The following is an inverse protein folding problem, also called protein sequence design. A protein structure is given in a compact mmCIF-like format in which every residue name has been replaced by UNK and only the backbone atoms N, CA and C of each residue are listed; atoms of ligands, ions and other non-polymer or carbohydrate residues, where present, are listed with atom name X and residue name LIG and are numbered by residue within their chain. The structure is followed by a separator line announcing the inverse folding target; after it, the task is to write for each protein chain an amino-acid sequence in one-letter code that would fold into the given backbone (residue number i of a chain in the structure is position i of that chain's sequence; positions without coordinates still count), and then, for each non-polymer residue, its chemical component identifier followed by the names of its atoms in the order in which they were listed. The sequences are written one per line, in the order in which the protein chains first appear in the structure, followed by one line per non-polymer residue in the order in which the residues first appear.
data_IF_796947976013
#
_entry.id   IF_796947976013
#
_cell.length_a   1.000
_cell.length_b   1.000
_cell.length_c   1.000
_cell.angle_alpha   90.00
_cell.angle_beta   90.00
_cell.angle_gamma   90.00
#
_symmetry.space_group_name_H-M   'P 1'
#
loop_
_entity.id
_entity.type
_entity.pdbx_description
1 polymer ?
2 water ?
#
# COMPACT_ATOMS: atom_id res chain seq x y z
N UNK A 30 -9.53 22.90 9.52
CA UNK A 30 -8.16 22.94 9.00
C UNK A 30 -7.37 21.68 9.33
N UNK A 31 -7.54 21.16 10.56
CA UNK A 31 -6.93 19.87 10.92
C UNK A 31 -7.31 18.76 9.94
N UNK A 32 -8.51 18.82 9.35
CA UNK A 32 -8.84 17.90 8.26
C UNK A 32 -7.80 18.04 7.15
N UNK A 33 -7.38 19.27 6.85
CA UNK A 33 -6.36 19.49 5.82
C UNK A 33 -5.06 18.79 6.19
N UNK A 34 -4.66 18.85 7.45
CA UNK A 34 -3.44 18.19 7.87
C UNK A 34 -3.50 16.70 7.60
N UNK A 35 -4.65 16.08 7.88
CA UNK A 35 -4.70 14.63 7.83
C UNK A 35 -4.69 14.14 6.39
N UNK A 36 -5.42 14.82 5.52
CA UNK A 36 -5.35 14.51 4.10
C UNK A 36 -3.90 14.53 3.62
N UNK A 37 -3.20 15.63 3.86
CA UNK A 37 -1.82 15.73 3.42
C UNK A 37 -0.95 14.59 3.96
N UNK A 38 -1.15 14.23 5.22
CA UNK A 38 -0.42 13.09 5.77
C UNK A 38 -0.64 11.83 4.95
N UNK A 39 -1.90 11.50 4.64
CA UNK A 39 -2.21 10.26 3.95
C UNK A 39 -1.78 10.30 2.48
N UNK A 40 -1.45 11.49 1.95
CA UNK A 40 -1.00 11.65 0.58
C UNK A 40 0.46 11.33 0.41
N UNK A 41 1.17 11.08 1.51
CA UNK A 41 2.59 10.82 1.48
C UNK A 41 2.84 9.32 1.50
N UNK A 42 4.01 8.95 0.99
CA UNK A 42 4.47 7.58 1.04
C UNK A 42 4.72 7.12 2.50
N UNK A 43 4.85 5.81 2.69
CA UNK A 43 5.00 5.28 4.05
C UNK A 43 6.15 5.89 4.83
N UNK A 44 7.27 6.21 4.19
CA UNK A 44 8.41 6.70 4.94
C UNK A 44 8.30 8.20 5.22
N UNK A 45 7.68 8.98 4.32
CA UNK A 45 7.39 10.38 4.63
C UNK A 45 6.35 10.47 5.74
N UNK A 46 5.41 9.52 5.77
CA UNK A 46 4.48 9.44 6.89
C UNK A 46 5.22 9.10 8.18
N UNK A 47 6.17 8.18 8.11
CA UNK A 47 6.92 7.79 9.30
C UNK A 47 7.74 8.95 9.84
N UNK A 48 8.14 9.89 8.96
CA UNK A 48 8.87 11.07 9.42
C UNK A 48 7.92 12.03 10.13
N UNK A 49 6.79 12.35 9.49
CA UNK A 49 5.79 13.17 10.15
C UNK A 49 5.49 12.58 11.52
N UNK A 50 5.40 11.25 11.60
CA UNK A 50 5.02 10.64 12.87
C UNK A 50 6.09 10.89 13.94
N UNK A 51 7.36 10.89 13.55
CA UNK A 51 8.43 11.19 14.47
C UNK A 51 8.36 12.63 14.96
N UNK A 52 8.16 13.56 14.02
CA UNK A 52 8.05 14.97 14.37
C UNK A 52 6.92 15.20 15.37
N UNK A 53 5.88 14.38 15.34
CA UNK A 53 4.69 14.59 16.16
C UNK A 53 4.68 13.75 17.45
N UNK A 54 5.70 12.95 17.70
CA UNK A 54 5.65 12.00 18.80
C UNK A 54 4.64 10.90 18.67
N UNK A 55 3.96 10.80 17.53
CA UNK A 55 3.06 9.69 17.22
C UNK A 55 3.80 8.48 16.65
N UNK A 56 5.11 8.38 16.92
CA UNK A 56 5.95 7.33 16.40
C UNK A 56 5.67 5.95 16.96
N UNK A 57 4.95 5.85 18.08
CA UNK A 57 4.59 4.53 18.59
C UNK A 57 3.57 3.86 17.67
N UNK A 58 2.89 4.65 16.86
CA UNK A 58 1.85 4.16 15.95
C UNK A 58 2.39 4.00 14.52
N UNK A 59 3.36 3.12 14.33
CA UNK A 59 3.96 3.04 13.01
C UNK A 59 2.94 2.56 11.97
N UNK A 60 1.87 1.88 12.38
CA UNK A 60 0.85 1.42 11.46
C UNK A 60 0.13 2.55 10.73
N UNK A 61 0.11 3.76 11.29
CA UNK A 61 -0.49 4.89 10.59
C UNK A 61 0.15 5.12 9.24
N UNK A 62 1.41 4.74 9.09
CA UNK A 62 2.12 4.95 7.85
C UNK A 62 1.61 4.08 6.71
N UNK A 63 0.74 3.11 6.99
CA UNK A 63 0.29 2.14 6.02
C UNK A 63 -1.16 2.29 5.56
N UNK A 64 -2.02 2.98 6.31
CA UNK A 64 -3.43 2.94 5.97
C UNK A 64 -3.67 3.78 4.73
N UNK A 65 -4.62 3.33 3.91
CA UNK A 65 -4.92 3.96 2.65
C UNK A 65 -5.72 5.23 2.82
N UNK A 66 -5.50 6.18 1.89
CA UNK A 66 -6.31 7.38 1.78
C UNK A 66 -7.72 7.04 1.30
N UNK A 67 -8.69 7.22 2.19
CA UNK A 67 -10.12 7.17 1.89
C UNK A 67 -10.83 7.89 3.05
N UNK A 68 -12.15 8.08 2.91
CA UNK A 68 -12.88 8.91 3.86
C UNK A 68 -12.76 8.34 5.28
N UNK A 69 -12.97 7.03 5.45
CA UNK A 69 -12.85 6.41 6.75
C UNK A 69 -11.54 6.75 7.45
N UNK A 70 -10.44 6.80 6.70
CA UNK A 70 -9.15 6.97 7.35
C UNK A 70 -8.77 8.41 7.54
N UNK A 71 -9.27 9.31 6.69
CA UNK A 71 -9.09 10.73 6.98
C UNK A 71 -9.64 11.01 8.38
N UNK A 72 -10.86 10.52 8.66
CA UNK A 72 -11.45 10.71 9.96
C UNK A 72 -10.59 10.12 11.06
N UNK A 73 -10.23 8.85 10.92
CA UNK A 73 -9.41 8.20 11.94
C UNK A 73 -8.17 9.02 12.27
N UNK A 74 -7.46 9.50 11.23
CA UNK A 74 -6.20 10.21 11.45
C UNK A 74 -6.45 11.59 12.04
N UNK A 75 -7.66 12.13 11.88
CA UNK A 75 -8.00 13.39 12.52
C UNK A 75 -7.93 13.25 14.04
N UNK A 76 -8.54 12.18 14.57
CA UNK A 76 -8.50 11.94 16.00
C UNK A 76 -7.07 11.87 16.53
N UNK A 77 -6.16 11.23 15.80
CA UNK A 77 -4.77 11.23 16.22
C UNK A 77 -4.18 12.63 16.17
N UNK A 78 -4.58 13.43 15.17
CA UNK A 78 -3.92 14.70 14.92
C UNK A 78 -4.52 15.85 15.73
N UNK A 79 -5.80 15.78 16.08
CA UNK A 79 -6.38 16.70 17.06
C UNK A 79 -5.90 16.25 18.44
N UNK A 80 -5.12 17.06 19.08
CA UNK A 80 -4.44 16.65 20.30
C UNK A 80 -3.77 15.29 20.13
N UNK A 81 -2.55 15.26 19.62
CA UNK A 81 -1.76 14.03 19.64
C UNK A 81 -1.22 13.80 21.04
N UNK A 82 -0.82 12.57 21.30
CA UNK A 82 -0.27 12.25 22.62
C UNK A 82 -1.30 12.30 23.75
N UNK A 83 -2.45 12.92 23.48
CA UNK A 83 -3.57 12.91 24.41
C UNK A 83 -4.43 11.66 24.25
N UNK A 84 -4.31 10.95 23.15
CA UNK A 84 -4.84 9.59 23.07
C UNK A 84 -3.67 8.63 23.03
N UNK A 85 -3.68 7.64 23.93
CA UNK A 85 -2.63 6.64 23.99
C UNK A 85 -3.16 5.22 24.10
N UNK A 86 -4.49 5.04 24.15
CA UNK A 86 -5.11 3.82 23.63
C UNK A 86 -5.39 4.05 22.16
N UNK A 87 -4.80 3.29 21.23
CA UNK A 87 -5.09 3.51 19.81
C UNK A 87 -6.57 3.37 19.47
N UNK A 88 -7.22 4.47 19.08
CA UNK A 88 -8.64 4.46 18.73
C UNK A 88 -8.76 4.39 17.21
N UNK A 89 -8.99 3.19 16.71
CA UNK A 89 -9.12 2.99 15.28
C UNK A 89 -10.56 2.69 14.89
N UNK A 90 -11.50 3.16 15.70
CA UNK A 90 -12.90 2.87 15.41
C UNK A 90 -13.20 3.35 13.98
N UNK A 91 -13.85 2.48 13.22
CA UNK A 91 -14.31 2.82 11.89
C UNK A 91 -13.25 2.88 10.81
N UNK A 92 -12.00 2.54 11.12
CA UNK A 92 -10.92 2.67 10.15
C UNK A 92 -11.00 1.56 9.10
N UNK A 93 -10.51 1.86 7.92
CA UNK A 93 -10.39 0.86 6.87
C UNK A 93 -8.97 0.35 6.93
N UNK A 94 -8.81 -0.85 7.47
CA UNK A 94 -7.51 -1.48 7.66
C UNK A 94 -7.44 -2.75 6.82
N UNK A 95 -8.23 -2.81 5.75
CA UNK A 95 -8.36 -4.04 4.98
C UNK A 95 -7.11 -4.31 4.15
N UNK A 96 -6.78 -5.58 4.04
CA UNK A 96 -5.69 -6.07 3.16
C UNK A 96 -4.35 -5.41 3.51
N UNK A 97 -4.12 -5.19 4.78
CA UNK A 97 -2.84 -4.63 5.21
C UNK A 97 -1.98 -5.72 5.82
N UNK A 98 -0.68 -5.55 5.69
CA UNK A 98 0.24 -6.32 6.51
C UNK A 98 0.42 -5.55 7.82
N UNK A 99 -0.15 -6.09 8.89
CA UNK A 99 0.03 -5.55 10.23
C UNK A 99 0.69 -6.59 11.13
N UNK A 100 1.51 -7.47 10.54
CA UNK A 100 2.17 -8.50 11.34
C UNK A 100 2.87 -7.86 12.53
N UNK A 101 2.64 -8.43 13.72
CA UNK A 101 3.32 -8.06 14.98
C UNK A 101 2.99 -6.65 15.45
N UNK A 102 1.86 -6.08 14.98
CA UNK A 102 1.38 -4.79 15.49
C UNK A 102 0.95 -4.94 16.94
N UNK A 103 1.23 -3.91 17.75
CA UNK A 103 0.77 -3.88 19.14
C UNK A 103 -0.35 -2.86 19.27
N UNK A 104 -1.55 -3.32 19.65
CA UNK A 104 -2.74 -2.49 19.74
C UNK A 104 -3.47 -2.66 21.07
N UNK A 105 -2.69 -2.90 22.14
CA UNK A 105 -3.26 -3.15 23.45
C UNK A 105 -4.25 -2.07 23.81
N UNK A 106 -5.37 -2.50 24.36
CA UNK A 106 -6.46 -1.61 24.79
C UNK A 106 -7.02 -0.77 23.65
N UNK A 107 -6.78 -1.16 22.42
CA UNK A 107 -7.22 -0.36 21.29
C UNK A 107 -8.69 -0.53 21.02
N UNK A 108 -9.27 0.51 20.44
CA UNK A 108 -10.66 0.48 20.02
C UNK A 108 -10.71 0.27 18.50
N UNK A 109 -11.13 -0.92 18.09
CA UNK A 109 -11.33 -1.23 16.69
C UNK A 109 -12.79 -1.42 16.35
N UNK A 110 -13.69 -0.88 17.18
CA UNK A 110 -15.12 -0.84 16.86
C UNK A 110 -15.34 -0.49 15.41
N UNK A 111 -16.17 -1.28 14.74
CA UNK A 111 -16.67 -1.02 13.40
C UNK A 111 -15.55 -0.86 12.35
N UNK A 112 -14.33 -1.24 12.69
CA UNK A 112 -13.23 -1.17 11.74
C UNK A 112 -13.35 -2.27 10.69
N UNK A 113 -12.66 -2.07 9.55
CA UNK A 113 -12.60 -3.02 8.44
C UNK A 113 -11.20 -3.62 8.40
N UNK A 114 -11.09 -4.92 8.71
CA UNK A 114 -9.81 -5.63 8.67
C UNK A 114 -9.81 -6.78 7.64
N UNK A 115 -10.71 -6.77 6.65
CA UNK A 115 -10.86 -7.89 5.75
C UNK A 115 -9.55 -8.25 5.08
N UNK A 116 -9.20 -9.53 5.12
CA UNK A 116 -7.97 -10.00 4.52
C UNK A 116 -6.69 -9.39 5.05
N UNK A 117 -6.68 -8.78 6.23
CA UNK A 117 -5.39 -8.25 6.65
C UNK A 117 -4.60 -9.29 7.45
N UNK A 118 -3.27 -9.11 7.46
CA UNK A 118 -2.39 -10.02 8.18
C UNK A 118 -2.03 -9.40 9.53
N UNK A 119 -2.41 -10.09 10.62
CA UNK A 119 -2.08 -9.63 11.98
C UNK A 119 -1.37 -10.73 12.75
N UNK A 120 -0.39 -11.38 12.11
CA UNK A 120 0.35 -12.45 12.76
C UNK A 120 1.04 -11.93 14.02
N UNK A 121 1.00 -12.75 15.07
CA UNK A 121 1.67 -12.48 16.35
C UNK A 121 1.41 -11.08 16.88
N UNK A 122 0.20 -10.55 16.63
CA UNK A 122 -0.14 -9.21 17.06
C UNK A 122 -0.59 -9.19 18.53
N UNK A 123 -0.30 -8.10 19.20
CA UNK A 123 -0.79 -7.87 20.55
C UNK A 123 -2.15 -7.18 20.48
N UNK A 124 -3.22 -7.94 20.76
CA UNK A 124 -4.59 -7.43 20.67
C UNK A 124 -5.32 -7.49 22.03
N UNK A 125 -4.56 -7.49 23.13
CA UNK A 125 -5.16 -7.62 24.44
C UNK A 125 -6.14 -6.48 24.65
N UNK A 126 -7.35 -6.83 25.07
CA UNK A 126 -8.38 -5.83 25.34
C UNK A 126 -8.77 -5.08 24.07
N UNK A 127 -8.56 -5.64 22.89
CA UNK A 127 -9.00 -4.94 21.70
C UNK A 127 -10.49 -5.14 21.56
N UNK A 128 -11.19 -4.03 21.42
CA UNK A 128 -12.60 -4.06 21.09
C UNK A 128 -12.78 -4.28 19.59
N UNK A 129 -13.33 -5.43 19.21
CA UNK A 129 -13.65 -5.69 17.81
C UNK A 129 -15.14 -5.53 17.52
N UNK A 130 -15.86 -4.73 18.32
CA UNK A 130 -17.30 -4.69 18.16
C UNK A 130 -17.66 -4.22 16.76
N UNK A 131 -18.48 -5.01 16.10
CA UNK A 131 -19.09 -4.69 14.80
C UNK A 131 -18.04 -4.55 13.71
N UNK A 132 -16.82 -4.98 13.97
CA UNK A 132 -15.76 -4.89 13.00
C UNK A 132 -15.90 -6.02 11.99
N UNK A 133 -15.22 -5.84 10.88
CA UNK A 133 -15.21 -6.85 9.83
C UNK A 133 -13.83 -7.51 9.79
N UNK A 134 -13.76 -8.76 10.26
CA UNK A 134 -12.51 -9.53 10.22
C UNK A 134 -12.57 -10.70 9.24
N UNK A 135 -13.50 -10.70 8.29
CA UNK A 135 -13.55 -11.76 7.29
C UNK A 135 -12.20 -11.90 6.62
N UNK A 136 -11.68 -13.12 6.59
CA UNK A 136 -10.46 -13.54 5.90
C UNK A 136 -9.17 -12.93 6.47
N UNK A 137 -9.24 -12.17 7.56
CA UNK A 137 -8.01 -11.72 8.21
C UNK A 137 -7.27 -12.93 8.80
N UNK A 138 -5.98 -12.73 9.07
CA UNK A 138 -5.07 -13.76 9.57
C UNK A 138 -4.51 -13.26 10.91
N UNK A 139 -5.05 -13.82 12.01
CA UNK A 139 -4.69 -13.45 13.37
C UNK A 139 -4.00 -14.60 14.06
N UNK A 140 -3.41 -15.52 13.29
CA UNK A 140 -2.65 -16.62 13.87
C UNK A 140 -1.60 -16.06 14.80
N UNK A 141 -1.52 -16.63 16.01
CA UNK A 141 -0.51 -16.24 16.98
C UNK A 141 -0.74 -14.92 17.70
N UNK A 142 -1.89 -14.29 17.47
CA UNK A 142 -2.16 -13.01 18.07
C UNK A 142 -2.70 -13.26 19.47
N UNK A 143 -2.36 -12.36 20.38
CA UNK A 143 -2.75 -12.48 21.77
C UNK A 143 -4.10 -11.76 21.98
N UNK A 144 -5.08 -12.50 22.46
CA UNK A 144 -6.47 -12.07 22.44
C UNK A 144 -7.13 -11.87 23.80
N UNK A 145 -6.36 -11.82 24.88
CA UNK A 145 -6.95 -11.68 26.20
C UNK A 145 -7.81 -10.43 26.29
N UNK A 146 -9.02 -10.59 26.82
CA UNK A 146 -9.91 -9.47 27.04
C UNK A 146 -10.54 -8.89 25.80
N UNK A 147 -10.43 -9.57 24.66
CA UNK A 147 -10.99 -9.03 23.44
C UNK A 147 -12.50 -9.13 23.47
N UNK A 148 -13.14 -8.20 22.77
CA UNK A 148 -14.60 -8.18 22.66
C UNK A 148 -14.99 -8.34 21.19
N UNK A 149 -15.91 -9.26 20.93
CA UNK A 149 -16.24 -9.77 19.61
C UNK A 149 -17.74 -9.61 19.31
N UNK A 150 -18.35 -8.57 19.84
CA UNK A 150 -19.79 -8.40 19.70
C UNK A 150 -20.12 -8.04 18.26
N UNK A 151 -20.98 -8.83 17.63
CA UNK A 151 -21.47 -8.61 16.26
C UNK A 151 -20.33 -8.64 15.24
N UNK A 152 -19.19 -9.20 15.60
CA UNK A 152 -18.00 -9.13 14.76
C UNK A 152 -18.06 -10.17 13.65
N UNK A 153 -17.67 -9.75 12.46
CA UNK A 153 -17.70 -10.65 11.29
C UNK A 153 -16.38 -11.40 11.27
N UNK A 154 -16.45 -12.72 11.47
CA UNK A 154 -15.22 -13.51 11.51
C UNK A 154 -15.24 -14.70 10.57
N UNK A 155 -16.14 -14.72 9.57
CA UNK A 155 -16.16 -15.88 8.67
C UNK A 155 -14.84 -15.95 7.96
N UNK A 156 -14.15 -17.09 8.12
CA UNK A 156 -12.82 -17.38 7.59
C UNK A 156 -11.69 -16.56 8.23
N UNK A 157 -11.96 -15.87 9.33
CA UNK A 157 -10.87 -15.30 10.12
C UNK A 157 -10.03 -16.43 10.72
N UNK A 158 -8.72 -16.42 10.47
CA UNK A 158 -7.85 -17.42 11.06
C UNK A 158 -7.44 -16.96 12.47
N UNK A 159 -7.76 -17.75 13.49
CA UNK A 159 -7.42 -17.39 14.87
C UNK A 159 -6.30 -18.22 15.49
N UNK A 160 -5.79 -19.22 14.78
CA UNK A 160 -4.69 -20.04 15.26
C UNK A 160 -5.12 -20.97 16.38
N UNK A 161 -4.70 -20.67 17.62
CA UNK A 161 -5.15 -21.40 18.80
C UNK A 161 -6.09 -20.58 19.68
N UNK A 162 -6.46 -19.38 19.27
CA UNK A 162 -7.28 -18.56 20.15
C UNK A 162 -6.53 -18.13 21.39
N UNK A 163 -5.24 -17.84 21.25
CA UNK A 163 -4.36 -17.37 22.30
C UNK A 163 -4.96 -16.32 23.21
N UNK A 164 -5.41 -16.75 24.38
CA UNK A 164 -5.98 -15.84 25.36
C UNK A 164 -7.49 -15.83 25.37
N UNK A 165 -8.11 -16.70 24.59
CA UNK A 165 -9.57 -16.78 24.53
C UNK A 165 -10.07 -17.82 25.52
N UNK A 166 -11.26 -17.56 26.05
CA UNK A 166 -11.92 -18.49 26.96
C UNK A 166 -12.10 -19.89 26.39
N UNK A 167 -13.25 -20.50 26.71
CA UNK A 167 -13.83 -21.55 25.88
C UNK A 167 -15.13 -21.09 25.26
N UNK A 168 -16.03 -20.50 26.05
CA UNK A 168 -17.24 -19.89 25.51
C UNK A 168 -16.93 -18.94 24.35
N UNK A 169 -15.69 -18.49 24.23
CA UNK A 169 -15.28 -17.62 23.12
C UNK A 169 -14.83 -18.45 21.93
N UNK A 170 -13.91 -19.39 22.14
CA UNK A 170 -13.52 -20.32 21.10
C UNK A 170 -14.73 -21.07 20.56
N UNK A 171 -15.75 -21.26 21.40
CA UNK A 171 -17.07 -21.75 21.00
C UNK A 171 -17.69 -20.73 20.06
N UNK A 172 -18.24 -19.66 20.63
CA UNK A 172 -18.98 -18.68 19.85
C UNK A 172 -18.35 -18.38 18.50
N UNK A 173 -17.04 -18.15 18.48
CA UNK A 173 -16.41 -17.64 17.26
C UNK A 173 -16.33 -18.71 16.18
N UNK A 174 -16.00 -19.94 16.56
CA UNK A 174 -15.89 -21.03 15.61
C UNK A 174 -17.23 -21.31 14.94
N UNK A 175 -18.31 -21.15 15.71
CA UNK A 175 -19.66 -21.27 15.20
C UNK A 175 -19.93 -20.23 14.13
N UNK A 176 -19.47 -18.99 14.36
CA UNK A 176 -19.63 -17.87 13.46
C UNK A 176 -18.62 -17.84 12.30
N UNK A 177 -17.90 -18.93 12.02
CA UNK A 177 -17.03 -19.01 10.88
C UNK A 177 -15.54 -19.01 11.15
N UNK A 178 -15.09 -18.59 12.33
CA UNK A 178 -13.66 -18.54 12.61
C UNK A 178 -13.02 -19.92 12.48
N UNK A 179 -11.72 -19.93 12.15
CA UNK A 179 -10.98 -21.18 11.92
C UNK A 179 -9.81 -21.29 12.88
N UNK A 180 -9.64 -22.48 13.47
CA UNK A 180 -8.71 -22.70 14.59
C UNK A 180 -7.71 -23.81 14.25
N UNK A 181 -6.67 -23.46 13.48
CA UNK A 181 -5.44 -24.27 13.41
C UNK A 181 -5.70 -25.75 13.18
N UNK B 29 -20.49 7.15 -13.55
CA UNK B 29 -20.64 8.55 -13.94
C UNK B 29 -19.43 9.40 -13.60
N UNK B 30 -18.69 9.76 -14.64
CA UNK B 30 -17.66 10.80 -14.66
C UNK B 30 -16.30 10.20 -14.39
N UNK B 31 -15.37 10.33 -15.34
CA UNK B 31 -14.21 9.46 -15.31
C UNK B 31 -13.20 9.85 -14.24
N UNK B 32 -13.06 11.14 -13.93
CA UNK B 32 -12.28 11.52 -12.75
C UNK B 32 -12.88 10.91 -11.51
N UNK B 33 -14.21 10.80 -11.48
CA UNK B 33 -14.87 10.25 -10.31
C UNK B 33 -14.68 8.75 -10.27
N UNK B 34 -14.90 8.11 -11.42
CA UNK B 34 -14.55 6.69 -11.55
C UNK B 34 -13.14 6.40 -11.07
N UNK B 35 -12.19 7.27 -11.43
CA UNK B 35 -10.79 7.01 -11.12
C UNK B 35 -10.53 7.15 -9.63
N UNK B 36 -11.12 8.16 -9.00
CA UNK B 36 -10.95 8.33 -7.57
C UNK B 36 -11.62 7.20 -6.82
N UNK B 37 -12.83 6.84 -7.24
CA UNK B 37 -13.54 5.76 -6.58
C UNK B 37 -12.72 4.48 -6.62
N UNK B 38 -12.03 4.25 -7.73
CA UNK B 38 -11.23 3.04 -7.88
C UNK B 38 -10.04 3.07 -6.94
N UNK B 39 -9.32 4.19 -6.90
CA UNK B 39 -8.10 4.25 -6.09
C UNK B 39 -8.40 4.27 -4.58
N UNK B 40 -9.65 4.55 -4.19
CA UNK B 40 -10.13 4.46 -2.82
C UNK B 40 -10.41 3.02 -2.40
N UNK B 41 -10.27 2.06 -3.30
CA UNK B 41 -10.58 0.68 -2.99
C UNK B 41 -9.36 -0.13 -2.59
N UNK B 42 -9.63 -1.23 -1.92
CA UNK B 42 -8.57 -2.14 -1.56
C UNK B 42 -8.05 -2.80 -2.82
N UNK B 43 -6.86 -3.40 -2.73
CA UNK B 43 -6.26 -4.01 -3.91
C UNK B 43 -7.12 -5.07 -4.57
N UNK B 44 -7.72 -5.97 -3.82
CA UNK B 44 -8.51 -7.02 -4.44
C UNK B 44 -9.73 -6.42 -5.12
N UNK B 45 -10.28 -5.35 -4.57
CA UNK B 45 -11.43 -4.72 -5.20
C UNK B 45 -11.01 -3.96 -6.44
N UNK B 46 -9.77 -3.50 -6.49
CA UNK B 46 -9.29 -2.85 -7.68
C UNK B 46 -9.04 -3.86 -8.80
N UNK B 47 -8.45 -5.00 -8.45
CA UNK B 47 -8.28 -6.07 -9.41
C UNK B 47 -9.63 -6.49 -10.02
N UNK B 48 -10.69 -6.47 -9.23
CA UNK B 48 -12.00 -6.83 -9.76
C UNK B 48 -12.50 -5.76 -10.72
N UNK B 49 -12.45 -4.50 -10.29
CA UNK B 49 -12.83 -3.40 -11.17
C UNK B 49 -12.04 -3.46 -12.47
N UNK B 50 -10.75 -3.76 -12.39
CA UNK B 50 -9.95 -3.81 -13.61
C UNK B 50 -10.45 -4.89 -14.54
N UNK B 51 -10.90 -6.02 -14.01
CA UNK B 51 -11.49 -7.07 -14.84
C UNK B 51 -12.77 -6.57 -15.52
N UNK B 52 -13.72 -6.09 -14.73
CA UNK B 52 -14.96 -5.54 -15.28
C UNK B 52 -14.68 -4.54 -16.40
N UNK B 53 -13.65 -3.72 -16.25
CA UNK B 53 -13.35 -2.73 -17.28
C UNK B 53 -12.49 -3.28 -18.41
N UNK B 54 -11.98 -4.51 -18.30
CA UNK B 54 -11.06 -5.01 -19.32
C UNK B 54 -9.66 -4.42 -19.28
N UNK B 55 -9.15 -4.14 -18.06
CA UNK B 55 -7.77 -3.65 -17.86
C UNK B 55 -6.97 -4.58 -16.97
N UNK B 56 -7.42 -5.81 -16.80
CA UNK B 56 -6.69 -6.74 -15.96
C UNK B 56 -5.27 -7.01 -16.42
N UNK B 57 -4.89 -6.57 -17.61
CA UNK B 57 -3.49 -6.66 -18.00
C UNK B 57 -2.60 -5.62 -17.32
N UNK B 58 -3.20 -4.68 -16.60
CA UNK B 58 -2.42 -3.65 -15.89
C UNK B 58 -2.65 -3.82 -14.38
N UNK B 59 -2.34 -5.01 -13.85
CA UNK B 59 -2.66 -5.33 -12.47
C UNK B 59 -1.98 -4.37 -11.50
N UNK B 60 -0.83 -3.82 -11.88
CA UNK B 60 -0.09 -2.94 -11.01
C UNK B 60 -0.90 -1.73 -10.56
N UNK B 61 -1.93 -1.35 -11.32
CA UNK B 61 -2.82 -0.27 -10.93
C UNK B 61 -3.57 -0.59 -9.64
N UNK B 62 -3.68 -1.86 -9.27
CA UNK B 62 -4.21 -2.22 -7.98
C UNK B 62 -3.29 -1.87 -6.82
N UNK B 63 -2.12 -1.32 -7.07
CA UNK B 63 -1.15 -1.11 -6.03
C UNK B 63 -0.82 0.35 -5.79
N UNK B 64 -0.99 1.21 -6.79
CA UNK B 64 -0.52 2.56 -6.70
C UNK B 64 -1.45 3.31 -5.74
N UNK B 65 -0.89 4.28 -5.03
CA UNK B 65 -1.56 4.96 -3.93
C UNK B 65 -2.41 6.15 -4.42
N UNK B 66 -3.38 6.53 -3.60
CA UNK B 66 -4.27 7.62 -3.99
C UNK B 66 -3.56 8.95 -3.74
N UNK B 67 -3.43 9.74 -4.81
CA UNK B 67 -2.85 11.07 -4.84
C UNK B 67 -3.19 11.66 -6.21
N UNK B 68 -2.95 12.97 -6.35
CA UNK B 68 -3.34 13.66 -7.57
C UNK B 68 -2.63 13.07 -8.79
N UNK B 69 -1.31 12.86 -8.69
CA UNK B 69 -0.54 12.25 -9.74
C UNK B 69 -1.22 11.00 -10.25
N UNK B 70 -1.64 10.15 -9.31
CA UNK B 70 -2.17 8.87 -9.71
C UNK B 70 -3.61 8.95 -10.16
N UNK B 71 -4.38 9.93 -9.66
CA UNK B 71 -5.73 10.12 -10.21
C UNK B 71 -5.61 10.43 -11.71
N UNK B 72 -4.71 11.36 -12.05
CA UNK B 72 -4.47 11.69 -13.45
C UNK B 72 -4.14 10.43 -14.25
N UNK B 73 -3.22 9.61 -13.72
CA UNK B 73 -2.75 8.44 -14.44
C UNK B 73 -3.89 7.46 -14.71
N UNK B 74 -4.67 7.12 -13.69
CA UNK B 74 -5.74 6.15 -13.85
C UNK B 74 -6.76 6.69 -14.85
N UNK B 75 -6.93 8.00 -14.91
CA UNK B 75 -7.86 8.60 -15.85
C UNK B 75 -7.50 8.20 -17.27
N UNK B 76 -6.21 8.30 -17.62
CA UNK B 76 -5.77 7.88 -18.96
C UNK B 76 -6.23 6.45 -19.27
N UNK B 77 -6.14 5.56 -18.28
CA UNK B 77 -6.55 4.18 -18.48
C UNK B 77 -8.07 4.04 -18.62
N UNK B 78 -8.85 4.66 -17.72
CA UNK B 78 -10.30 4.44 -17.78
C UNK B 78 -10.91 5.14 -19.00
N UNK B 79 -10.29 6.24 -19.45
CA UNK B 79 -10.70 6.92 -20.66
C UNK B 79 -10.43 6.11 -21.91
N UNK B 80 -9.35 5.30 -21.92
CA UNK B 80 -8.88 4.60 -23.14
C UNK B 80 -8.71 3.10 -22.91
N UNK B 81 -9.70 2.41 -22.36
CA UNK B 81 -9.42 1.05 -21.86
C UNK B 81 -9.00 0.06 -22.95
N UNK B 82 -9.54 0.19 -24.16
CA UNK B 82 -9.17 -0.72 -25.23
C UNK B 82 -7.95 -0.29 -26.03
N UNK B 83 -7.72 1.02 -26.09
CA UNK B 83 -6.66 1.55 -26.95
C UNK B 83 -5.31 1.54 -26.25
N UNK B 84 -5.28 1.74 -24.93
CA UNK B 84 -4.02 1.77 -24.20
C UNK B 84 -3.28 0.45 -24.38
N UNK B 85 -2.20 0.46 -25.16
CA UNK B 85 -1.47 -0.74 -25.50
C UNK B 85 -0.24 -0.88 -24.64
N UNK B 86 0.50 0.17 -24.53
CA UNK B 86 1.57 0.29 -23.60
C UNK B 86 1.24 1.31 -22.53
N UNK B 87 1.59 1.04 -21.27
CA UNK B 87 1.02 1.81 -20.16
C UNK B 87 1.63 3.20 -20.12
N UNK B 88 0.79 4.21 -20.06
CA UNK B 88 1.24 5.58 -19.92
C UNK B 88 1.12 5.96 -18.46
N UNK B 89 2.24 5.89 -17.74
CA UNK B 89 2.31 6.27 -16.34
C UNK B 89 3.08 7.55 -16.16
N UNK B 90 3.13 8.39 -17.20
CA UNK B 90 3.83 9.66 -17.08
C UNK B 90 3.26 10.45 -15.90
N UNK B 91 4.13 11.13 -15.17
CA UNK B 91 3.70 11.88 -14.00
C UNK B 91 3.29 11.06 -12.82
N UNK B 92 3.20 9.74 -12.94
CA UNK B 92 2.61 8.98 -11.85
C UNK B 92 3.52 8.94 -10.63
N UNK B 93 2.90 8.68 -9.47
CA UNK B 93 3.66 8.55 -8.23
C UNK B 93 3.66 7.09 -7.88
N UNK B 94 4.78 6.42 -8.16
CA UNK B 94 4.96 5.00 -7.86
C UNK B 94 6.03 4.78 -6.79
N UNK B 95 6.26 5.79 -5.95
CA UNK B 95 7.13 5.69 -4.77
C UNK B 95 6.79 4.56 -3.82
N UNK B 96 7.84 3.85 -3.42
CA UNK B 96 7.89 2.83 -2.35
C UNK B 96 6.88 1.72 -2.56
N UNK B 97 6.76 1.27 -3.80
CA UNK B 97 5.94 0.11 -4.17
C UNK B 97 6.85 -1.09 -4.46
N UNK B 98 6.37 -2.27 -4.14
CA UNK B 98 6.99 -3.47 -4.67
C UNK B 98 6.39 -3.71 -6.06
N UNK B 99 7.15 -3.43 -7.09
CA UNK B 99 6.71 -3.77 -8.43
C UNK B 99 7.55 -4.88 -9.03
N UNK B 100 8.13 -5.74 -8.19
CA UNK B 100 8.97 -6.81 -8.69
C UNK B 100 8.27 -7.59 -9.81
N UNK B 101 8.98 -7.86 -10.89
CA UNK B 101 8.50 -8.69 -11.99
C UNK B 101 7.38 -8.02 -12.76
N UNK B 102 7.18 -6.72 -12.56
CA UNK B 102 6.19 -6.02 -13.37
C UNK B 102 6.67 -6.05 -14.83
N UNK B 103 5.70 -5.99 -15.75
CA UNK B 103 5.94 -5.87 -17.17
C UNK B 103 5.50 -4.51 -17.68
N UNK B 104 6.44 -3.71 -18.15
CA UNK B 104 6.10 -2.34 -18.56
C UNK B 104 6.71 -2.08 -19.93
N UNK B 105 6.72 -3.12 -20.77
CA UNK B 105 7.19 -3.02 -22.15
C UNK B 105 6.72 -1.74 -22.81
N UNK B 106 7.67 -0.90 -23.18
CA UNK B 106 7.45 0.31 -23.98
C UNK B 106 6.59 1.33 -23.28
N UNK B 107 6.57 1.28 -21.95
CA UNK B 107 5.74 2.19 -21.22
C UNK B 107 6.38 3.56 -21.11
N UNK B 108 5.54 4.54 -20.89
CA UNK B 108 5.99 5.90 -20.70
C UNK B 108 5.99 6.16 -19.19
N UNK B 109 7.16 6.21 -18.57
CA UNK B 109 7.33 6.62 -17.18
C UNK B 109 8.03 7.96 -17.07
N UNK B 110 7.88 8.78 -18.09
CA UNK B 110 8.39 10.15 -18.07
C UNK B 110 7.85 10.89 -16.84
N UNK B 111 8.71 11.58 -16.13
CA UNK B 111 8.35 12.38 -14.96
C UNK B 111 7.74 11.58 -13.82
N UNK B 112 7.82 10.26 -13.88
CA UNK B 112 7.26 9.45 -12.81
C UNK B 112 8.21 9.40 -11.62
N UNK B 113 7.63 9.12 -10.48
CA UNK B 113 8.37 9.04 -9.25
C UNK B 113 8.46 7.59 -8.84
N UNK B 114 9.68 7.05 -8.88
CA UNK B 114 9.90 5.68 -8.48
C UNK B 114 10.83 5.54 -7.28
N UNK B 115 11.02 6.61 -6.50
CA UNK B 115 11.85 6.56 -5.31
C UNK B 115 11.54 5.37 -4.42
N UNK B 116 12.59 4.59 -4.12
CA UNK B 116 12.52 3.53 -3.16
C UNK B 116 11.81 2.29 -3.61
N UNK B 117 11.40 2.24 -4.85
CA UNK B 117 10.63 1.12 -5.36
C UNK B 117 11.53 0.01 -5.85
N UNK B 118 11.06 -1.23 -5.70
CA UNK B 118 11.79 -2.37 -6.22
C UNK B 118 11.13 -2.82 -7.52
N UNK B 119 11.95 -2.95 -8.55
CA UNK B 119 11.53 -3.41 -9.87
C UNK B 119 12.34 -4.66 -10.22
N UNK B 120 12.52 -5.52 -9.23
CA UNK B 120 13.38 -6.68 -9.42
C UNK B 120 12.86 -7.49 -10.60
N UNK B 121 13.75 -7.72 -11.58
CA UNK B 121 13.50 -8.64 -12.68
C UNK B 121 12.39 -8.15 -13.60
N UNK B 122 12.21 -6.84 -13.65
CA UNK B 122 11.10 -6.24 -14.35
C UNK B 122 11.42 -6.18 -15.82
N UNK B 123 10.38 -6.24 -16.67
CA UNK B 123 10.58 -6.10 -18.10
C UNK B 123 10.38 -4.63 -18.46
N UNK B 124 11.49 -3.89 -18.65
CA UNK B 124 11.44 -2.45 -18.89
C UNK B 124 12.03 -2.08 -20.26
N UNK B 125 12.03 -3.00 -21.22
CA UNK B 125 12.54 -2.66 -22.56
C UNK B 125 11.75 -1.48 -23.12
N UNK B 126 12.49 -0.50 -23.67
CA UNK B 126 11.93 0.68 -24.36
C UNK B 126 11.10 1.58 -23.45
N UNK B 127 11.29 1.43 -22.15
CA UNK B 127 10.68 2.37 -21.21
C UNK B 127 11.34 3.73 -21.32
N UNK B 128 10.53 4.77 -21.48
CA UNK B 128 10.96 6.17 -21.37
C UNK B 128 10.97 6.62 -19.91
N UNK B 129 12.17 6.71 -19.30
CA UNK B 129 12.37 7.25 -17.96
C UNK B 129 12.75 8.73 -17.95
N UNK B 130 12.49 9.46 -19.01
CA UNK B 130 12.92 10.85 -19.06
C UNK B 130 12.39 11.65 -17.87
N UNK B 131 13.25 12.41 -17.23
CA UNK B 131 12.91 13.27 -16.11
C UNK B 131 12.36 12.49 -14.92
N UNK B 132 12.39 11.17 -14.95
CA UNK B 132 11.83 10.41 -13.86
C UNK B 132 12.81 10.44 -12.69
N UNK B 133 12.31 10.04 -11.52
CA UNK B 133 13.08 10.04 -10.28
C UNK B 133 13.18 8.61 -9.80
N UNK B 134 14.35 8.00 -10.00
CA UNK B 134 14.58 6.62 -9.63
C UNK B 134 15.57 6.48 -8.47
N UNK B 135 15.78 7.56 -7.70
CA UNK B 135 16.73 7.46 -6.60
C UNK B 135 16.30 6.37 -5.63
N UNK B 136 17.28 5.57 -5.22
CA UNK B 136 17.16 4.44 -4.31
C UNK B 136 16.25 3.33 -4.84
N UNK B 137 15.78 3.44 -6.09
CA UNK B 137 15.04 2.37 -6.74
C UNK B 137 15.88 1.12 -6.92
N UNK B 138 15.27 -0.07 -6.79
CA UNK B 138 15.97 -1.33 -7.01
C UNK B 138 15.51 -1.99 -8.35
N UNK B 139 16.31 -1.80 -9.41
CA UNK B 139 16.01 -2.40 -10.71
C UNK B 139 16.88 -3.61 -11.03
N UNK B 140 17.52 -4.19 -10.03
CA UNK B 140 18.45 -5.30 -10.30
C UNK B 140 17.73 -6.39 -11.06
N UNK B 141 18.41 -6.93 -12.08
CA UNK B 141 17.85 -7.99 -12.87
C UNK B 141 16.84 -7.55 -13.91
N UNK B 142 16.73 -6.26 -14.18
CA UNK B 142 15.70 -5.77 -15.04
C UNK B 142 16.21 -5.69 -16.47
N UNK B 143 15.33 -5.98 -17.41
CA UNK B 143 15.68 -5.88 -18.83
C UNK B 143 15.56 -4.43 -19.23
N UNK B 144 16.66 -3.83 -19.69
CA UNK B 144 16.67 -2.41 -20.00
C UNK B 144 17.03 -2.04 -21.45
N UNK B 145 16.90 -2.92 -22.43
CA UNK B 145 17.28 -2.51 -23.78
C UNK B 145 16.38 -1.34 -24.21
N UNK B 146 16.99 -0.32 -24.83
CA UNK B 146 16.26 0.78 -25.40
C UNK B 146 15.61 1.74 -24.42
N UNK B 147 15.90 1.63 -23.11
CA UNK B 147 15.34 2.59 -22.18
C UNK B 147 15.92 3.96 -22.46
N UNK B 148 15.21 4.98 -22.07
CA UNK B 148 15.63 6.35 -22.28
C UNK B 148 15.77 7.03 -20.93
N UNK B 149 16.91 7.67 -20.69
CA UNK B 149 17.26 8.19 -19.37
C UNK B 149 17.56 9.68 -19.40
N UNK B 150 16.91 10.42 -20.27
CA UNK B 150 17.22 11.84 -20.42
C UNK B 150 16.86 12.59 -19.14
N UNK B 151 17.86 13.05 -18.40
CA UNK B 151 17.70 13.83 -17.17
C UNK B 151 17.06 13.02 -16.06
N UNK B 152 17.08 11.71 -16.15
CA UNK B 152 16.59 10.88 -15.06
C UNK B 152 17.48 11.09 -13.84
N UNK B 153 16.90 10.91 -12.64
CA UNK B 153 17.66 11.00 -11.38
C UNK B 153 17.95 9.57 -10.90
N UNK B 154 19.20 9.15 -10.92
CA UNK B 154 19.48 7.75 -10.71
C UNK B 154 20.42 7.50 -9.53
N UNK B 155 20.65 8.51 -8.69
CA UNK B 155 21.58 8.34 -7.59
C UNK B 155 21.06 7.26 -6.64
N UNK B 156 21.89 6.26 -6.39
CA UNK B 156 21.58 5.11 -5.54
C UNK B 156 20.55 4.18 -6.15
N UNK B 157 20.19 4.37 -7.43
CA UNK B 157 19.40 3.39 -8.17
C UNK B 157 20.24 2.16 -8.48
N UNK B 158 19.79 1.01 -8.01
CA UNK B 158 20.53 -0.23 -8.22
C UNK B 158 20.09 -0.83 -9.55
N UNK B 159 21.03 -0.93 -10.50
CA UNK B 159 20.77 -1.41 -11.87
C UNK B 159 21.35 -2.79 -12.15
N UNK B 160 21.93 -3.45 -11.15
CA UNK B 160 22.46 -4.79 -11.33
C UNK B 160 23.60 -4.77 -12.33
N UNK B 161 23.50 -5.65 -13.34
CA UNK B 161 24.46 -5.63 -14.44
C UNK B 161 24.02 -4.71 -15.56
N UNK B 162 22.88 -4.06 -15.45
CA UNK B 162 22.50 -3.11 -16.48
C UNK B 162 22.24 -3.87 -17.76
N UNK B 163 21.47 -4.95 -17.63
CA UNK B 163 21.11 -5.85 -18.70
C UNK B 163 20.38 -5.11 -19.80
N UNK B 164 20.97 -5.10 -20.99
CA UNK B 164 20.37 -4.46 -22.13
C UNK B 164 20.89 -3.07 -22.37
N UNK B 165 21.72 -2.56 -21.49
CA UNK B 165 22.22 -1.20 -21.63
C UNK B 165 23.45 -1.16 -22.51
N UNK B 166 23.60 -0.05 -23.21
CA UNK B 166 24.81 0.18 -24.00
C UNK B 166 25.98 0.49 -23.09
N UNK B 167 27.20 0.39 -23.64
CA UNK B 167 28.40 0.63 -22.84
C UNK B 167 28.40 2.04 -22.27
N UNK B 168 28.02 3.03 -23.07
CA UNK B 168 28.04 4.41 -22.61
C UNK B 168 26.77 4.76 -21.87
N UNK B 169 25.72 3.93 -21.95
CA UNK B 169 24.60 4.11 -21.05
C UNK B 169 24.98 3.75 -19.62
N UNK B 170 25.69 2.62 -19.42
CA UNK B 170 26.18 2.27 -18.09
C UNK B 170 27.26 3.25 -17.62
N UNK B 171 28.09 3.73 -18.53
CA UNK B 171 29.08 4.75 -18.19
C UNK B 171 28.41 6.05 -17.74
N UNK B 172 27.50 6.59 -18.55
CA UNK B 172 26.86 7.84 -18.21
C UNK B 172 26.08 7.71 -16.90
N UNK B 173 25.39 6.59 -16.72
CA UNK B 173 24.54 6.43 -15.53
C UNK B 173 25.37 6.19 -14.28
N UNK B 174 26.55 5.61 -14.40
CA UNK B 174 27.41 5.52 -13.23
C UNK B 174 27.83 6.92 -12.79
N UNK B 175 28.35 7.71 -13.73
CA UNK B 175 28.68 9.09 -13.44
C UNK B 175 27.55 9.79 -12.69
N UNK B 176 26.30 9.40 -12.96
CA UNK B 176 25.14 10.07 -12.38
C UNK B 176 24.61 9.39 -11.12
N UNK B 177 25.30 8.37 -10.62
CA UNK B 177 25.06 7.87 -9.29
C UNK B 177 24.52 6.47 -9.19
N UNK B 178 24.20 5.79 -10.28
CA UNK B 178 23.61 4.46 -10.17
C UNK B 178 24.67 3.43 -9.78
N UNK B 179 24.20 2.31 -9.25
CA UNK B 179 25.06 1.25 -8.78
C UNK B 179 24.90 -0.03 -9.59
N UNK B 180 26.02 -0.57 -10.04
CA UNK B 180 26.12 -1.88 -10.67
C UNK B 180 26.87 -2.87 -9.80
N UNK B 181 26.87 -4.13 -10.25
CA UNK B 181 27.42 -5.25 -9.51
C UNK B 181 28.83 -5.65 -9.92
N UNK B 182 29.08 -5.81 -11.21
CA UNK B 182 30.24 -6.56 -11.74
C UNK B 182 30.80 -7.65 -10.79
#
# INVERSE_FOLDING_TARGET
MGSSHHHHHHSSGLVPRGSHMIMINPHTQDIRSQSIHFLEQSPSERLQILQELGLGRFKFLSKIRLNDSNVDCVIRFFQNPGQMKFPNLSGADLSELNLDEVSLIRGNLSEANLQGSSLLNADLIFVNFTKADLRKADLRGATLNGTVWLDTLVDECQLGIGNGLTKQQRKDLQLRGAEFNYLADDN
MGSSHHHHHHSSGLVPRGSHMIMINPHTQDIRSQSIHFLEQSPSERLQILQELGLGRFKFLSKIRLNDSNVDCVIRFFQNPGQMKFPNLSGADLSELNLDEVSLIRGNLSEANLQGSSLLNADLIFVNFTKADLRKADLRGATLNGTVWLDTLVDECQLGIGNGLTKQQRKDLQLRGAEFNYLADDN
#
